data_IF_208838844203
#
_entry.id   IF_208838844203
#
_cell.length_a   1.000
_cell.length_b   1.000
_cell.length_c   1.000
_cell.angle_alpha   90.00
_cell.angle_beta   90.00
_cell.angle_gamma   90.00
#
_symmetry.space_group_name_H-M   'P 1'
#
loop_
_entity.id
_entity.type
_entity.pdbx_description
1 polymer ?
#
# COMPACT_ATOMS: atom_id res chain seq x y z
N UNK A 1 -8.68 -7.65 -6.06
CA UNK A 1 -7.78 -7.73 -4.54
C UNK A 1 -6.79 -6.82 -4.57
N UNK A 2 -6.08 -6.53 -4.01
CA UNK A 2 -4.75 -5.73 -4.19
C UNK A 2 -3.85 -6.16 -2.82
N UNK A 3 -2.56 -6.72 -3.05
CA UNK A 3 -1.53 -7.28 -1.99
C UNK A 3 -0.72 -6.63 -2.12
N UNK A 4 0.01 -6.16 -1.04
CA UNK A 4 1.72 -5.87 -1.00
C UNK A 4 2.22 -6.81 -0.39
N UNK A 5 3.41 -6.95 -0.58
CA UNK A 5 4.84 -7.82 0.02
C UNK A 5 4.52 -8.83 -0.46
N UNK A 6 4.12 -9.25 -1.67
CA UNK A 6 4.12 -10.39 -2.52
C UNK A 6 5.22 -11.09 -2.90
N UNK A 7 5.66 -11.47 -2.19
CA UNK A 7 7.12 -12.26 -2.17
C UNK A 7 7.14 -13.02 -3.71
N UNK A 8 8.28 -13.23 -4.72
CA UNK A 8 8.67 -14.06 -5.41
C UNK A 8 9.92 -14.98 -5.20
N UNK A 9 10.60 -14.57 -4.74
CA UNK A 9 12.14 -15.06 -4.35
C UNK A 9 12.68 -14.54 -3.34
N UNK A 10 12.42 -14.52 -1.77
CA UNK A 10 13.12 -13.90 -1.01
C UNK A 10 13.08 -15.17 0.23
N UNK A 11 14.15 -15.05 0.92
CA UNK A 11 14.56 -15.65 1.76
C UNK A 11 13.70 -15.88 3.03
N UNK A 12 13.15 -14.94 3.46
CA UNK A 12 12.02 -14.69 4.36
C UNK A 12 10.70 -15.37 4.33
N UNK A 13 10.65 -16.13 2.91
CA UNK A 13 9.49 -17.08 2.41
C UNK A 13 9.55 -18.18 1.98
N UNK A 14 10.62 -18.71 2.28
CA UNK A 14 11.52 -20.01 1.73
C UNK A 14 11.62 -19.88 0.15
N UNK A 15 11.96 -18.83 -0.43
CA UNK A 15 12.07 -18.73 -1.79
C UNK A 15 10.41 -19.43 -2.52
N UNK A 16 9.32 -19.44 -1.59
CA UNK A 16 8.10 -19.54 -2.26
C UNK A 16 7.94 -18.24 -3.34
N UNK A 17 7.27 -18.85 -4.40
CA UNK A 17 6.66 -17.65 -5.55
C UNK A 17 5.58 -17.29 -5.07
N UNK A 18 5.19 -16.42 -4.31
CA UNK A 18 3.63 -15.94 -3.96
C UNK A 18 2.73 -15.82 -5.30
N UNK A 19 3.33 -14.90 -6.09
CA UNK A 19 2.12 -14.58 -7.21
C UNK A 19 1.52 -15.71 -8.01
N UNK A 20 2.75 -16.31 -8.15
CA UNK A 20 2.60 -17.47 -9.20
C UNK A 20 1.17 -18.66 -8.34
N UNK A 21 1.28 -18.59 -7.38
CA UNK A 21 1.08 -19.21 -6.38
C UNK A 21 -0.55 -18.70 -5.95
N UNK A 22 -0.80 -17.35 -5.76
CA UNK A 22 -2.04 -16.64 -6.05
C UNK A 22 -2.84 -17.08 -7.64
N UNK A 23 -2.02 -16.95 -8.27
CA UNK A 23 -2.65 -16.78 -9.90
C UNK A 23 -3.21 -18.05 -10.57
N UNK A 24 -2.53 -19.24 -9.42
CA UNK A 24 -2.93 -20.64 -9.68
C UNK A 24 -4.06 -20.69 -9.34
N UNK A 25 -4.09 -20.03 -7.62
CA UNK A 25 -5.67 -20.07 -6.92
C UNK A 25 -6.84 -19.44 -7.25
N UNK A 26 -6.14 -18.40 -8.40
CA UNK A 26 -7.35 -17.77 -8.66
C UNK A 26 -7.20 -17.36 -10.32
N UNK A 27 -7.23 -18.57 -10.98
CA UNK A 27 -6.92 -19.12 -12.81
C UNK A 27 -8.38 -17.96 -13.50
N UNK A 28 -9.38 -17.88 -12.86
CA UNK A 28 -10.08 -16.47 -13.55
C UNK A 28 -10.04 -15.19 -13.33
N UNK A 29 -9.04 -14.78 -12.66
CA UNK A 29 -8.63 -13.47 -12.51
C UNK A 29 -7.45 -12.87 -13.26
N UNK A 30 -7.29 -11.42 -13.88
CA UNK A 30 -6.11 -10.82 -14.61
C UNK A 30 -5.23 -10.43 -13.48
N UNK A 31 -4.19 -11.04 -13.60
CA UNK A 31 -2.75 -10.71 -12.51
C UNK A 31 -2.06 -9.41 -13.31
N UNK A 32 -1.18 -8.36 -11.96
CA UNK A 32 -0.43 -7.35 -12.79
C UNK A 32 0.29 -7.49 -11.08
N UNK A 33 1.45 -7.98 -11.42
CA UNK A 33 2.84 -7.68 -10.20
C UNK A 33 3.73 -6.56 -10.80
N UNK A 34 4.11 -6.08 -9.52
CA UNK A 34 4.87 -5.09 -9.77
C UNK A 34 6.00 -4.97 -8.83
N UNK A 35 7.11 -4.82 -9.05
CA UNK A 35 8.07 -5.22 -7.83
C UNK A 35 8.36 -3.74 -7.42
N UNK A 36 8.20 -3.87 -6.20
CA UNK A 36 8.46 -2.46 -4.98
C UNK A 36 9.55 -2.79 -3.93
N UNK A 37 10.38 -4.27 -3.68
CA UNK A 37 11.43 -4.57 -3.14
C UNK A 37 11.99 -5.37 -3.72
N UNK A 38 13.62 -4.95 -4.25
CA UNK A 38 14.28 -6.12 -4.59
C UNK A 38 16.03 -5.68 -4.04
N UNK A 39 15.96 -6.57 -3.18
CA UNK A 39 17.55 -6.74 -2.63
C UNK A 39 18.36 -8.05 -3.04
N UNK A 40 19.57 -8.32 -3.81
CA UNK A 40 20.19 -9.57 -4.08
C UNK A 40 20.78 -9.93 -2.62
N UNK A 41 20.71 -9.08 -1.81
CA UNK A 41 21.24 -9.32 0.07
C UNK A 41 21.09 -8.64 1.04
N UNK A 42 20.43 -8.85 1.77
CA UNK A 42 19.68 -7.76 2.91
C UNK A 42 20.97 -8.49 3.97
N UNK A 43 21.69 -7.77 4.54
CA UNK A 43 23.04 -8.13 5.88
C UNK A 43 22.27 -7.70 7.10
N UNK A 44 21.06 -7.59 6.85
CA UNK A 44 20.16 -6.99 8.77
C UNK A 44 18.95 -7.82 8.90
N UNK A 45 18.98 -7.96 10.12
CA UNK A 45 20.00 -7.87 11.42
C UNK A 45 21.29 -8.90 11.15
N UNK A 46 22.58 -8.45 11.32
CA UNK A 46 24.13 -8.92 11.04
C UNK A 46 23.82 -10.29 11.55
N UNK A 47 22.99 -10.78 12.88
CA UNK A 47 23.28 -12.20 13.14
C UNK A 47 22.22 -13.21 12.41
N UNK A 48 20.97 -12.39 12.22
CA UNK A 48 19.90 -12.85 11.50
C UNK A 48 19.39 -12.36 10.11
N UNK A 49 20.34 -12.14 9.20
CA UNK A 49 19.96 -12.25 8.09
C UNK A 49 18.89 -12.11 7.16
N UNK A 50 18.07 -10.70 6.36
CA UNK A 50 16.89 -11.10 5.84
C UNK A 50 17.39 -11.80 4.80
N UNK A 51 18.27 -11.50 3.99
CA UNK A 51 18.62 -12.17 2.37
C UNK A 51 18.12 -12.22 1.29
N UNK A 52 17.85 -12.60 0.33
CA UNK A 52 17.23 -12.17 -0.71
C UNK A 52 16.05 -11.91 -0.80
N UNK A 53 15.59 -10.78 -1.07
CA UNK A 53 13.91 -10.21 -0.90
C UNK A 53 13.95 -9.78 -2.48
N UNK A 54 12.92 -10.38 -2.63
CA UNK A 54 12.19 -10.04 -3.84
C UNK A 54 10.84 -10.23 -4.48
N UNK A 55 9.95 -8.76 -3.72
CA UNK A 55 8.77 -8.51 -3.53
C UNK A 55 8.17 -7.29 -3.74
N UNK A 56 6.85 -7.51 -4.20
CA UNK A 56 5.84 -6.41 -5.20
C UNK A 56 4.78 -5.87 -4.54
N UNK A 57 4.22 -5.47 -5.41
CA UNK A 57 2.66 -5.34 -5.17
C UNK A 57 1.84 -5.88 -6.43
N UNK A 58 1.06 -7.21 -6.23
CA UNK A 58 0.26 -7.90 -7.07
C UNK A 58 -1.33 -7.63 -7.05
N UNK A 59 -2.08 -6.90 -7.69
CA UNK A 59 -3.22 -6.84 -7.95
C UNK A 59 -4.15 -7.89 -8.94
N UNK A 60 -5.01 -8.64 -8.51
CA UNK A 60 -5.99 -9.66 -8.70
C UNK A 60 -6.99 -9.02 -9.79
N UNK A 61 -7.67 -8.83 -10.52
CA UNK A 61 -9.09 -8.53 -10.68
C UNK A 61 -9.47 -9.23 -11.77
N UNK A 62 -11.36 -9.72 -11.67
CA UNK A 62 -11.89 -10.27 -12.79
C UNK A 62 -12.17 -9.19 -14.35
N UNK A 63 -11.67 -8.00 -14.02
CA UNK A 63 -12.02 -7.65 -14.97
C UNK A 63 -10.26 -7.33 -15.71
N UNK A 64 -10.88 -7.39 -17.11
CA UNK A 64 -9.50 -7.21 -18.06
C UNK A 64 -8.85 -6.21 -18.41
N UNK A 65 -7.49 -5.36 -17.88
CA UNK A 65 -6.69 -4.86 -17.87
C UNK A 65 -6.74 -4.35 -19.49
N UNK A 66 -6.34 -2.80 -19.85
CA UNK A 66 -6.30 -2.81 -21.16
C UNK A 66 -4.30 -2.58 -21.59
N UNK A 67 -3.90 -1.81 -20.13
CA UNK A 67 -2.33 -1.54 -19.90
C UNK A 67 -2.50 -1.64 -18.59
N UNK A 68 -1.11 -1.48 -18.07
CA UNK A 68 -0.87 -1.56 -16.54
C UNK A 68 0.87 -1.07 -16.42
N UNK A 69 1.22 -0.32 -15.35
CA UNK A 69 2.26 0.97 -15.33
C UNK A 69 2.69 0.35 -14.05
N UNK A 70 3.75 0.64 -13.72
CA UNK A 70 4.42 0.52 -12.71
C UNK A 70 5.36 2.21 -12.57
N UNK A 71 4.88 2.75 -11.10
CA UNK A 71 5.57 4.08 -11.15
C UNK A 71 6.37 3.90 -9.86
N UNK A 72 7.53 4.34 -9.63
CA UNK A 72 8.37 4.60 -8.68
C UNK A 72 8.02 5.55 -8.22
N UNK A 73 8.29 5.34 -6.65
CA UNK A 73 8.20 6.53 -5.76
C UNK A 73 9.39 7.30 -5.60
N UNK A 74 9.74 8.33 -5.15
CA UNK A 74 10.89 8.76 -4.80
C UNK A 74 11.03 8.09 -3.26
N UNK A 75 12.56 7.76 -3.25
CA UNK A 75 13.13 7.25 -2.10
C UNK A 75 14.35 7.64 -1.83
N UNK A 76 14.60 7.58 -0.07
CA UNK A 76 15.63 7.89 0.31
C UNK A 76 17.06 8.01 -0.16
N UNK A 77 17.86 9.33 -0.08
CA UNK A 77 19.17 8.76 -1.31
C UNK A 77 20.14 8.54 0.32
N UNK A 78 19.68 8.42 1.28
CA UNK A 78 21.61 7.89 2.28
C UNK A 78 21.39 6.31 2.54
N UNK A 79 21.38 5.62 3.64
CA UNK A 79 21.74 4.28 4.01
C UNK A 79 19.84 4.08 4.64
N UNK A 80 18.96 4.80 4.67
CA UNK A 80 17.53 4.34 4.84
C UNK A 80 17.30 3.60 3.42
N UNK A 81 18.09 3.86 2.26
CA UNK A 81 17.05 3.49 1.01
C UNK A 81 17.33 2.22 1.28
N UNK A 82 18.70 1.00 2.31
CA UNK A 82 18.67 -0.20 1.87
C UNK A 82 17.47 -0.86 2.70
N UNK A 83 16.35 -0.21 3.47
CA UNK A 83 15.12 -0.41 3.90
C UNK A 83 14.09 -0.02 3.06
N UNK A 84 14.36 0.73 1.76
CA UNK A 84 12.87 0.95 1.35
C UNK A 84 13.00 1.15 -0.19
N UNK A 85 13.80 0.19 -0.26
CA UNK A 85 14.09 0.08 -1.84
C UNK A 85 13.20 -0.34 -3.11
N UNK A 86 12.78 0.56 -3.61
CA UNK A 86 12.18 0.33 -4.84
C UNK A 86 10.47 0.74 -4.81
N UNK A 87 10.22 1.40 -3.57
CA UNK A 87 8.54 1.60 -3.46
C UNK A 87 8.33 2.54 -4.16
N UNK A 88 6.78 1.59 -4.73
CA UNK A 88 5.75 2.01 -6.21
C UNK A 88 4.53 1.91 -5.62
N UNK A 89 3.38 2.64 -6.64
CA UNK A 89 2.62 2.40 -7.04
C UNK A 89 2.51 1.19 -8.67
N UNK A 90 1.48 0.49 -8.48
CA UNK A 90 1.22 0.10 -9.84
C UNK A 90 -0.60 0.55 -10.04
N UNK A 91 -0.43 0.93 -11.72
CA UNK A 91 -1.88 1.49 -12.25
C UNK A 91 -2.17 0.15 -12.98
N UNK A 92 -3.50 0.42 -13.62
CA UNK A 92 -3.93 -0.52 -14.05
C UNK A 92 -5.30 0.18 -14.30
N UNK A 93 -5.63 0.33 -15.74
CA UNK A 93 -6.37 1.02 -16.79
C UNK A 93 -7.36 -0.10 -17.01
N UNK A 94 -8.96 -0.50 -16.90
CA UNK A 94 -9.55 -1.06 -17.33
C UNK A 94 -10.84 -0.42 -18.21
N UNK A 95 -10.88 -0.49 -18.75
CA UNK A 95 -12.09 0.18 -19.51
C UNK A 95 -13.77 -0.34 -19.15
N UNK A 96 -14.28 0.43 -18.49
CA UNK A 96 -15.71 0.79 -18.92
C UNK A 96 -16.42 1.25 -19.25
N UNK A 97 -18.13 0.97 -19.22
CA UNK A 97 -18.83 1.24 -20.14
C UNK A 97 -19.35 3.00 -20.30
N UNK A 98 -19.42 3.63 -21.70
CA UNK A 98 -19.13 4.79 -22.00
C UNK A 98 -18.30 5.04 -22.38
N UNK A 99 -16.87 4.36 -22.52
CA UNK A 99 -15.59 4.61 -22.65
C UNK A 99 -14.77 5.32 -22.19
N UNK A 100 -15.18 5.49 -20.51
CA UNK A 100 -14.78 5.75 -19.68
C UNK A 100 -13.01 4.74 -18.93
N UNK A 101 -12.51 5.43 -18.41
CA UNK A 101 -11.56 4.25 -18.05
C UNK A 101 -11.56 4.07 -16.63
N UNK A 102 -11.36 3.11 -15.65
CA UNK A 102 -11.54 3.16 -14.07
C UNK A 102 -9.60 2.60 -14.53
N UNK A 103 -9.14 3.60 -13.52
CA UNK A 103 -7.27 3.57 -13.22
C UNK A 103 -8.07 2.79 -11.55
N UNK A 104 -6.91 1.56 -11.49
CA UNK A 104 -7.18 1.06 -10.50
C UNK A 104 -5.70 1.00 -10.45
N UNK A 105 -5.16 1.58 -9.04
CA UNK A 105 -3.72 1.99 -8.14
C UNK A 105 -3.96 0.89 -6.98
N UNK A 106 -2.67 -0.19 -7.31
CA UNK A 106 -2.06 -1.00 -5.43
C UNK A 106 -0.74 0.13 -5.51
N UNK A 107 -1.10 0.75 -4.23
CA UNK A 107 0.16 1.26 -3.54
C UNK A 107 0.92 0.64 -2.68
N UNK A 108 2.05 0.39 -2.17
CA UNK A 108 2.13 0.53 -1.24
C UNK A 108 3.74 1.54 -0.87
N UNK A 109 3.50 2.94 0.20
CA UNK A 109 4.07 3.86 0.87
C UNK A 109 5.66 3.31 1.71
N UNK A 110 6.20 4.11 1.92
CA UNK A 110 7.24 4.42 2.60
C UNK A 110 7.00 3.84 4.13
N UNK A 111 7.33 3.07 4.42
CA UNK A 111 7.19 3.08 6.36
C UNK A 111 8.35 3.57 6.95
N UNK A 112 9.66 3.89 6.57
CA UNK A 112 10.36 4.08 7.93
C UNK A 112 10.86 5.57 7.14
N UNK A 113 10.44 6.20 7.68
CA UNK A 113 10.68 7.68 7.09
C UNK A 113 10.69 8.66 8.19
N UNK A 114 11.93 8.94 8.97
CA UNK A 114 12.05 10.23 9.79
C UNK A 114 11.66 11.19 9.67
N UNK A 115 10.71 11.94 9.96
CA UNK A 115 10.36 13.38 9.84
C UNK A 115 9.31 13.46 8.77
N UNK A 116 8.92 12.42 8.62
CA UNK A 116 7.73 12.63 7.41
C UNK A 116 8.02 13.13 5.97
N UNK A 117 9.40 13.33 5.42
CA UNK A 117 10.00 13.70 3.71
C UNK A 117 9.78 12.62 3.02
N UNK A 118 9.81 12.13 2.88
CA UNK A 118 9.37 11.28 1.51
C UNK A 118 8.18 10.58 1.32
N UNK A 119 7.51 10.41 2.99
CA UNK A 119 6.55 10.31 2.59
C UNK A 119 5.37 11.17 1.86
N UNK A 120 5.89 12.65 2.33
CA UNK A 120 4.99 13.76 1.95
C UNK A 120 5.55 14.14 0.14
N UNK A 121 6.54 13.54 0.13
CA UNK A 121 7.01 13.57 -1.50
C UNK A 121 6.07 12.64 -2.30
N UNK A 122 5.77 11.39 -1.44
CA UNK A 122 5.08 10.03 -2.18
C UNK A 122 3.56 10.10 -2.34
N UNK A 123 3.32 11.47 -1.05
CA UNK A 123 1.67 11.48 -1.04
C UNK A 123 1.62 12.34 -2.26
N UNK A 124 2.37 13.30 -2.64
CA UNK A 124 2.31 14.42 -3.17
C UNK A 124 2.29 14.18 -5.06
N UNK A 125 3.33 13.28 -5.15
CA UNK A 125 2.81 11.92 -6.47
C UNK A 125 2.28 11.36 -6.72
N UNK A 126 1.47 10.69 -5.66
CA UNK A 126 -0.11 9.95 -5.99
C UNK A 126 -0.68 11.22 -5.92
N UNK A 127 -1.30 11.86 -5.04
CA UNK A 127 -2.28 12.81 -5.23
C UNK A 127 -2.50 13.85 -6.60
N UNK A 128 -0.94 13.98 -7.02
CA UNK A 128 -0.72 14.55 -8.64
C UNK A 128 -1.25 13.93 -9.73
N UNK A 129 -1.26 12.31 -9.55
CA UNK A 129 -1.32 11.61 -10.31
C UNK A 129 -2.91 11.57 -10.50
N UNK A 130 -3.82 11.18 -8.94
CA UNK A 130 -4.73 11.46 -8.99
C UNK A 130 -5.75 12.77 -9.56
N UNK A 131 -5.20 13.46 -9.49
CA UNK A 131 -6.01 14.87 -10.08
C UNK A 131 -5.56 15.12 -11.79
N UNK A 132 -4.78 14.12 -12.02
CA UNK A 132 -4.04 14.24 -13.41
C UNK A 132 -5.48 13.21 -13.93
N UNK A 133 -5.72 12.02 -13.43
CA UNK A 133 -6.91 11.37 -13.92
C UNK A 133 -7.60 11.38 -13.86
N UNK A 134 -8.43 12.35 -12.86
CA UNK A 134 -9.56 12.96 -12.47
C UNK A 134 -10.13 13.78 -13.65
N UNK A 135 -9.07 14.62 -14.16
CA UNK A 135 -9.40 15.47 -14.70
C UNK A 135 -9.62 15.13 -16.24
N UNK A 136 -8.99 13.83 -16.66
CA UNK A 136 -9.43 13.22 -17.86
C UNK A 136 -10.62 12.62 -17.95
N UNK A 137 -11.40 12.72 -16.52
CA UNK A 137 -12.99 11.77 -16.31
C UNK A 137 -12.63 10.73 -16.30
N UNK A 138 -11.89 10.26 -15.82
CA UNK A 138 -11.78 8.76 -15.55
C UNK A 138 -11.96 8.34 -14.00
N UNK A 139 -12.29 7.40 -13.53
CA UNK A 139 -12.50 6.87 -12.00
C UNK A 139 -11.71 6.28 -11.95
N UNK A 140 -11.43 6.76 -10.50
CA UNK A 140 -10.20 6.14 -9.62
C UNK A 140 -10.11 5.65 -8.21
N UNK A 141 -9.53 4.30 -8.51
CA UNK A 141 -9.76 3.36 -6.98
C UNK A 141 -7.95 3.90 -6.87
N UNK A 142 -8.04 3.81 -5.33
CA UNK A 142 -6.46 3.58 -5.12
C UNK A 142 -6.59 2.49 -3.89
N UNK A 143 -5.78 2.10 -3.64
CA UNK A 143 -5.99 0.91 -2.41
C UNK A 143 -4.38 0.65 -1.96
N UNK A 144 -3.98 0.31 -0.95
CA UNK A 144 -2.57 -0.47 -0.58
C UNK A 144 -2.31 0.16 0.86
N UNK A 145 -1.17 -0.11 1.18
CA UNK A 145 -0.73 0.39 2.29
C UNK A 145 -0.07 1.51 2.21
N UNK A 146 -0.94 2.31 3.02
CA UNK A 146 -0.37 3.93 2.80
C UNK A 146 0.87 3.92 4.28
N UNK A 147 1.50 3.18 4.55
CA UNK A 147 2.01 3.32 6.12
C UNK A 147 1.68 4.78 6.66
N UNK A 148 0.30 5.65 6.71
CA UNK A 148 -0.30 6.67 7.44
C UNK A 148 -1.75 5.86 7.68
N UNK A 149 -1.73 6.38 9.35
CA UNK A 149 -3.23 6.37 9.73
C UNK A 149 -4.14 6.64 9.03
N UNK A 150 -5.01 6.14 8.88
CA UNK A 150 -6.28 6.43 7.39
C UNK A 150 -7.99 7.01 8.37
N UNK A 151 -7.20 8.35 8.99
CA UNK A 151 -7.69 9.13 9.60
C UNK A 151 -7.73 9.12 11.41
N UNK A 152 -7.67 10.33 12.04
CA UNK A 152 -7.30 10.71 13.44
C UNK A 152 -8.09 9.86 14.42
N UNK A 153 -9.61 9.46 13.99
CA UNK A 153 -10.24 8.53 14.48
C UNK A 153 -9.60 6.97 15.01
N UNK A 154 -8.54 6.33 13.99
CA UNK A 154 -8.08 5.26 14.29
C UNK A 154 -6.64 5.22 14.88
N UNK A 155 -6.42 6.71 15.47
CA UNK A 155 -4.98 6.73 15.83
C UNK A 155 -4.86 6.38 17.41
N UNK A 156 -5.83 6.32 18.50
CA UNK A 156 -5.86 5.17 19.48
C UNK A 156 -7.28 4.88 19.37
N UNK A 157 -7.61 4.36 18.59
CA UNK A 157 -8.66 3.39 18.63
C UNK A 157 -8.97 1.92 19.52
N UNK A 158 -7.86 1.33 18.99
CA UNK A 158 -7.79 0.06 19.92
C UNK A 158 -7.09 0.06 20.99
N UNK A 159 -7.41 -0.82 22.10
CA UNK A 159 -6.91 -1.03 23.12
C UNK A 159 -5.32 -1.09 23.30
N UNK A 160 -4.49 -0.44 23.96
CA UNK A 160 -2.85 -0.36 23.63
C UNK A 160 -2.65 -0.43 25.44
N UNK A 161 -1.58 -0.93 25.24
CA UNK A 161 -0.86 -0.47 26.64
C UNK A 161 0.52 0.26 25.89
N UNK A 162 1.03 0.39 24.81
CA UNK A 162 2.14 0.95 24.20
C UNK A 162 1.79 2.19 23.66
N UNK A 163 2.52 3.35 23.75
CA UNK A 163 2.24 4.74 23.34
C UNK A 163 2.41 4.54 21.81
N UNK A 164 1.44 5.51 21.31
CA UNK A 164 1.18 6.14 19.75
C UNK A 164 2.77 6.14 19.36
N UNK A 165 3.22 5.16 18.65
CA UNK A 165 4.48 5.46 17.86
C UNK A 165 4.91 6.72 16.77
N UNK A 166 5.71 6.91 17.05
CA UNK A 166 6.54 7.80 15.98
C UNK A 166 6.24 7.99 14.97
N UNK A 167 5.92 6.62 14.12
CA UNK A 167 5.67 6.53 12.78
C UNK A 167 4.16 6.55 12.39
N UNK A 168 3.55 6.93 13.69
CA UNK A 168 1.59 6.73 12.87
C UNK A 168 1.56 8.37 12.66
N UNK A 169 2.09 8.42 11.56
CA UNK A 169 1.56 9.96 10.63
C UNK A 169 -0.09 9.73 10.40
N UNK A 170 -0.65 10.78 10.46
CA UNK A 170 -1.57 10.81 10.09
C UNK A 170 -2.11 11.28 8.56
N UNK A 171 -2.70 10.44 7.67
CA UNK A 171 -3.91 10.57 6.29
C UNK A 171 -5.26 10.82 6.88
N UNK A 172 -5.93 11.80 6.09
CA UNK A 172 -7.19 12.51 5.76
C UNK A 172 -7.38 12.97 5.06
N UNK A 173 -8.74 13.24 5.17
CA UNK A 173 -9.50 13.60 4.02
C UNK A 173 -8.58 15.48 3.49
N UNK A 174 -8.30 15.98 4.16
CA UNK A 174 -7.93 17.38 4.48
C UNK A 174 -6.64 17.16 2.97
N UNK A 175 -5.75 16.21 3.51
CA UNK A 175 -4.87 16.29 2.70
C UNK A 175 -5.11 15.06 1.25
N UNK A 176 -6.05 15.20 0.66
CA UNK A 176 -6.25 14.79 -0.31
C UNK A 176 -6.88 15.83 -1.18
N UNK A 177 -7.29 15.59 -2.74
CA UNK A 177 -7.91 16.60 -3.80
C UNK A 177 -8.78 16.44 -3.25
N UNK A 178 -9.48 17.80 -3.52
CA UNK A 178 -11.42 17.68 -2.76
C UNK A 178 -12.06 16.67 -3.55
N UNK A 179 -12.14 16.12 -4.37
CA UNK A 179 -12.92 15.26 -5.48
C UNK A 179 -12.09 13.70 -4.76
N UNK A 180 -11.10 13.63 -4.00
CA UNK A 180 -11.10 12.16 -3.17
C UNK A 180 -11.64 12.09 -1.95
N UNK A 181 -11.88 10.85 -1.61
CA UNK A 181 -12.32 10.67 -0.06
C UNK A 181 -11.82 9.25 0.19
N UNK A 182 -10.98 8.85 1.35
CA UNK A 182 -10.74 7.85 2.05
C UNK A 182 -12.08 7.04 2.09
N UNK A 183 -12.16 5.57 1.70
CA UNK A 183 -13.32 4.89 2.43
C UNK A 183 -12.85 4.34 3.84
N UNK A 184 -14.00 5.06 4.53
CA UNK A 184 -13.95 4.10 6.12
C UNK A 184 -14.77 2.98 5.98
N UNK A 185 -14.01 1.58 6.32
CA UNK A 185 -14.93 0.95 6.46
C UNK A 185 -15.66 0.45 7.73
N UNK A 186 -17.18 -0.35 7.58
CA UNK A 186 -18.25 -0.45 8.46
C UNK A 186 -17.52 -1.06 10.12
N UNK A 187 -17.26 -1.64 10.27
CA UNK A 187 -16.03 -2.35 10.79
C UNK A 187 -14.77 -1.90 11.73
N UNK A 188 -14.61 -0.81 10.76
CA UNK A 188 -12.95 0.00 11.76
C UNK A 188 -12.58 0.43 12.53
N UNK A 189 -14.05 0.37 13.20
CA UNK A 189 -13.77 0.39 14.97
C UNK A 189 -13.28 -0.80 15.87
N UNK A 190 -13.61 -1.88 15.01
CA UNK A 190 -13.75 -3.16 15.51
C UNK A 190 -12.44 -3.98 15.44
N UNK A 191 -11.47 -3.87 13.78
CA UNK A 191 -11.23 -4.43 13.36
C UNK A 191 -9.69 -3.61 12.88
N UNK A 192 -8.39 -4.05 13.55
CA UNK A 192 -6.72 -3.49 13.38
C UNK A 192 -6.23 -4.03 11.56
N UNK A 193 -5.66 -3.18 10.81
CA UNK A 193 -4.92 -4.04 9.85
C UNK A 193 -3.72 -3.85 10.10
N UNK A 194 -3.16 -3.42 11.08
CA UNK A 194 -1.64 -2.82 11.43
C UNK A 194 -1.45 -3.15 12.88
N UNK A 195 0.00 -3.56 13.53
CA UNK A 195 0.00 -3.34 15.10
C UNK A 195 1.28 -3.26 15.28
N UNK A 196 1.76 -2.28 15.89
CA UNK A 196 3.57 -2.29 16.54
C UNK A 196 4.03 -3.88 16.44
N UNK A 197 4.96 -4.02 15.69
CA UNK A 197 6.02 -5.51 15.60
C UNK A 197 7.13 -5.70 16.31
N UNK A 198 7.61 -4.64 17.43
CA UNK A 198 8.74 -4.55 18.11
C UNK A 198 8.64 -5.81 19.11
N UNK A 199 7.50 -6.37 19.82
CA UNK A 199 7.00 -7.37 20.44
C UNK A 199 6.27 -8.20 20.19
N UNK A 200 6.15 -9.50 20.54
CA UNK A 200 5.33 -10.90 20.15
C UNK A 200 3.75 -10.29 20.43
N UNK A 201 3.00 -10.60 19.13
CA UNK A 201 1.64 -9.94 19.51
C UNK A 201 0.83 -10.61 20.91
N UNK A 202 0.16 -9.47 21.41
CA UNK A 202 -0.36 -9.61 22.68
C UNK A 202 -1.83 -8.57 22.35
N UNK A 203 -2.88 -9.34 22.62
CA UNK A 203 -4.07 -8.28 22.65
C UNK A 203 -4.29 -7.10 24.16
N UNK A 204 -4.73 -6.54 23.20
CA UNK A 204 -4.73 -5.21 24.14
C UNK A 204 -3.19 -4.43 24.54
N UNK A 205 -2.11 -5.12 24.30
CA UNK A 205 -1.09 -4.71 24.65
C UNK A 205 -0.19 -3.70 23.37
N UNK A 206 -0.02 -4.59 22.59
CA UNK A 206 0.42 -4.00 21.58
C UNK A 206 -0.46 -2.82 20.63
N UNK A 207 0.05 -1.88 20.02
CA UNK A 207 -0.15 -0.57 19.31
C UNK A 207 -1.04 -1.43 18.21
N UNK A 208 -2.02 -0.74 18.02
CA UNK A 208 -2.84 -1.23 16.75
C UNK A 208 -3.74 0.01 16.13
N UNK A 209 -3.92 -0.05 15.00
CA UNK A 209 -4.47 1.11 13.65
C UNK A 209 -4.81 0.37 12.23
N UNK A 210 -5.10 1.40 11.78
CA UNK A 210 -5.86 0.81 10.30
C UNK A 210 -4.64 2.14 9.50
N UNK A 211 -4.14 1.39 8.59
CA UNK A 211 -3.13 1.79 7.29
C UNK A 211 -3.16 1.49 6.29
N UNK A 212 -4.14 0.67 6.02
CA UNK A 212 -4.53 0.04 5.23
C UNK A 212 -5.74 0.08 4.48
N UNK A 213 -6.11 0.59 3.43
CA UNK A 213 -7.17 1.17 2.90
C UNK A 213 -7.53 1.78 1.29
N UNK A 214 -8.92 2.77 1.00
CA UNK A 214 -8.96 2.63 0.01
C UNK A 214 -9.41 4.32 -0.20
N UNK A 215 -9.06 4.90 -1.22
CA UNK A 215 -9.10 6.18 -1.78
C UNK A 215 -10.17 6.55 -2.97
N UNK A 216 -11.43 6.68 -2.91
CA UNK A 216 -11.75 6.62 -3.96
C UNK A 216 -12.14 8.02 -4.52
N UNK A 217 -12.74 8.49 -5.90
CA UNK A 217 -12.98 9.72 -6.76
C UNK A 217 -14.55 9.55 -6.59
N UNK A 218 -14.99 10.87 -6.28
CA UNK A 218 -16.45 11.25 -6.21
C UNK A 218 -17.46 10.71 -7.17
N UNK A 219 -17.09 10.25 -8.34
CA UNK A 219 -17.57 10.12 -8.94
C UNK A 219 -17.46 8.52 -9.16
N UNK A 220 -17.06 7.73 -8.02
CA UNK A 220 -17.86 6.04 -7.70
C UNK A 220 -18.43 6.37 -6.34
N UNK A 221 -19.45 5.43 -6.45
CA UNK A 221 -20.06 5.32 -4.93
C UNK A 221 -19.18 4.00 -4.31
N UNK A 222 -18.98 3.92 -3.15
CA UNK A 222 -18.37 2.77 -1.88
C UNK A 222 -19.50 2.64 -1.49
N UNK A 223 -20.02 1.47 -1.45
CA UNK A 223 -20.93 0.43 -0.31
C UNK A 223 -20.27 -0.63 0.30
#
# INVERSE_FOLDING_TARGET
ILLQEVDIDSTRSYHIDMATYFEETFPFMNSVFAINFHSPWLNLPIFDPIGIVNSGVLTLSRFKTDSALRRSYPIASDFSRLFDLDRCFSVQRIPVEGGKTLVLVNSHMSAYDEGGVIRSQQLEMLTSFMEEEYKKGNWVIIGGDFNHVLGEEYLDAFPSQQVVPVWAYILDNEDLPSHFSIVKPENGLEESTCRNADTPYIEGVNYSTIIDGFIVSDNIEAK
#
